data_IF_490650863846
#
_entry.id   IF_490650863846
#
_cell.length_a   1.000
_cell.length_b   1.000
_cell.length_c   1.000
_cell.angle_alpha   90.00
_cell.angle_beta   90.00
_cell.angle_gamma   90.00
#
_symmetry.space_group_name_H-M   'P 1'
#
loop_
_entity.id
_entity.type
_entity.pdbx_description
1 polymer ?
#
# COMPACT_ATOMS: atom_id res chain seq x y z
N UNK A 1 13.99 15.58 13.53
CA UNK A 1 13.35 15.86 12.28
C UNK A 1 13.31 14.60 11.51
N UNK A 2 12.11 14.29 11.28
CA UNK A 2 11.66 13.02 11.06
C UNK A 2 12.17 13.01 9.48
N UNK A 3 13.10 12.35 8.82
CA UNK A 3 12.85 12.36 7.51
C UNK A 3 12.33 11.81 6.47
N UNK A 4 11.53 13.21 5.62
CA UNK A 4 10.57 12.52 4.50
C UNK A 4 11.57 11.87 3.63
N UNK A 5 10.46 10.76 3.65
CA UNK A 5 11.43 9.82 2.03
C UNK A 5 10.50 10.03 1.02
N UNK A 6 11.21 9.66 0.16
CA UNK A 6 10.60 9.77 -1.13
C UNK A 6 9.78 8.36 -1.31
N UNK A 7 9.93 7.48 -0.65
CA UNK A 7 9.11 6.37 -0.58
C UNK A 7 8.33 6.16 0.75
N UNK A 8 7.98 7.85 0.73
CA UNK A 8 6.80 7.79 2.20
C UNK A 8 5.30 7.55 2.08
N UNK A 9 5.23 7.32 0.73
CA UNK A 9 3.39 6.86 0.72
C UNK A 9 3.34 5.11 0.01
N UNK A 10 5.12 4.62 0.29
CA UNK A 10 4.95 3.36 -0.42
C UNK A 10 3.87 2.94 -1.39
N UNK A 11 3.41 1.73 -1.34
CA UNK A 11 3.00 0.79 -2.25
C UNK A 11 1.13 1.37 -2.21
N UNK A 12 0.83 2.37 -0.99
CA UNK A 12 -0.34 2.51 -0.94
C UNK A 12 -1.61 3.07 -2.34
N UNK A 13 -1.04 4.16 -3.03
CA UNK A 13 -1.83 4.72 -3.80
C UNK A 13 -2.07 3.03 -5.31
N UNK A 14 -0.86 2.24 -5.28
CA UNK A 14 -1.22 0.67 -5.85
C UNK A 14 -2.64 0.37 -5.37
N UNK A 15 -2.67 0.37 -3.82
CA UNK A 15 -3.91 -1.11 -3.04
C UNK A 15 -5.20 -0.06 -3.89
N UNK A 16 -5.10 1.31 -3.55
CA UNK A 16 -6.53 1.80 -4.01
C UNK A 16 -6.93 1.73 -5.40
N UNK A 17 -5.84 1.88 -6.24
CA UNK A 17 -6.49 1.37 -7.77
C UNK A 17 -6.38 0.52 -8.01
N UNK A 18 -6.09 -0.68 -7.52
CA UNK A 18 -6.55 -2.62 -7.10
C UNK A 18 -7.66 -2.51 -6.72
N UNK A 19 -8.35 -1.76 -5.38
CA UNK A 19 -9.55 -1.67 -5.04
C UNK A 19 -10.30 -1.15 -6.07
N UNK A 20 -10.61 -0.30 -6.80
CA UNK A 20 -11.03 0.53 -7.59
C UNK A 20 -11.54 -0.24 -9.21
N UNK A 21 -10.27 -1.05 -9.56
CA UNK A 21 -10.22 -1.78 -10.84
C UNK A 21 -11.46 -3.13 -10.78
N UNK A 22 -11.11 -3.41 -9.17
CA UNK A 22 -11.53 -4.97 -8.63
C UNK A 22 -13.37 -4.17 -8.80
N UNK A 23 -13.91 -3.19 -8.12
CA UNK A 23 -15.03 -2.72 -7.70
C UNK A 23 -15.65 -2.44 -9.53
N UNK A 24 -14.83 -1.74 -10.00
CA UNK A 24 -15.51 -1.67 -11.61
C UNK A 24 -15.58 -3.04 -12.42
N UNK A 25 -14.71 -4.34 -11.89
CA UNK A 25 -15.03 -5.46 -12.69
C UNK A 25 -16.80 -6.11 -12.88
N UNK A 26 -17.18 -5.94 -12.01
CA UNK A 26 -18.75 -6.56 -12.35
C UNK A 26 -19.45 -5.62 -12.90
N UNK A 27 -19.04 -3.95 -13.31
CA UNK A 27 -19.71 -2.97 -13.68
C UNK A 27 -19.50 -3.16 -14.98
N UNK A 28 -18.29 -3.06 -15.25
CA UNK A 28 -18.07 -2.95 -16.98
C UNK A 28 -17.74 -4.21 -17.55
N UNK A 29 -18.98 -4.31 -18.67
CA UNK A 29 -18.81 -6.11 -19.12
C UNK A 29 -17.26 -6.50 -19.87
N UNK A 30 -16.74 -5.13 -20.75
CA UNK A 30 -15.62 -5.52 -21.14
C UNK A 30 -14.72 -6.10 -20.17
N UNK A 31 -14.86 -5.43 -18.99
CA UNK A 31 -13.46 -5.84 -18.03
C UNK A 31 -13.27 -7.19 -17.39
N UNK A 32 -15.14 -7.13 -17.39
CA UNK A 32 -15.37 -9.02 -17.13
C UNK A 32 -15.05 -9.99 -17.81
N UNK A 33 -15.01 -9.88 -19.63
CA UNK A 33 -14.56 -10.81 -20.31
C UNK A 33 -13.37 -11.12 -20.44
N UNK A 34 -12.47 -9.77 -20.15
CA UNK A 34 -11.10 -10.14 -19.56
C UNK A 34 -10.73 -10.55 -18.38
N UNK A 35 -11.65 -10.32 -17.20
CA UNK A 35 -11.29 -11.19 -16.35
C UNK A 35 -11.12 -13.09 -16.42
N UNK A 36 -12.32 -13.16 -17.67
CA UNK A 36 -12.55 -14.54 -17.91
C UNK A 36 -11.51 -15.44 -18.79
N UNK A 37 -10.30 -14.46 -19.31
CA UNK A 37 -9.71 -15.31 -20.16
C UNK A 37 -8.10 -15.70 -19.39
N UNK A 38 -8.62 -15.66 -18.26
CA UNK A 38 -7.67 -16.72 -17.30
C UNK A 38 -6.14 -15.46 -16.62
N UNK A 39 -5.42 -16.29 -17.09
CA UNK A 39 -3.98 -15.83 -16.51
C UNK A 39 -3.30 -14.64 -17.32
N UNK A 40 -3.56 -14.18 -18.66
CA UNK A 40 -3.79 -13.41 -19.50
C UNK A 40 -4.39 -12.03 -19.15
N UNK A 41 -5.44 -12.15 -18.99
CA UNK A 41 -6.71 -11.45 -18.59
C UNK A 41 -6.41 -10.87 -17.40
N UNK A 42 -6.01 -11.45 -16.50
CA UNK A 42 -5.12 -10.99 -15.08
C UNK A 42 -3.81 -10.26 -15.41
N UNK A 43 -3.01 -10.59 -16.30
CA UNK A 43 -2.08 -9.40 -16.73
C UNK A 43 -2.35 -8.47 -17.17
N UNK A 44 -3.42 -8.51 -17.97
CA UNK A 44 -4.01 -7.23 -18.27
C UNK A 44 -4.54 -6.00 -17.42
N UNK A 45 -5.36 -6.88 -16.84
CA UNK A 45 -6.05 -6.01 -15.28
C UNK A 45 -5.02 -5.18 -14.61
N UNK A 46 -4.03 -6.19 -14.22
CA UNK A 46 -2.64 -5.71 -13.79
C UNK A 46 -2.18 -4.46 -14.05
N UNK A 47 -1.93 -4.75 -15.50
CA UNK A 47 -1.24 -3.43 -16.48
C UNK A 47 -2.21 -2.26 -16.66
N UNK A 48 -3.65 -2.56 -16.32
CA UNK A 48 -4.72 -1.39 -16.55
C UNK A 48 -4.35 -0.31 -14.70
N UNK A 49 -4.57 -1.68 -13.52
CA UNK A 49 -4.16 -1.05 -12.05
C UNK A 49 -2.71 -0.58 -12.30
N UNK A 50 -1.70 -0.56 -12.44
CA UNK A 50 -0.45 0.02 -13.06
C UNK A 50 -0.83 1.22 -13.42
N UNK A 51 -1.09 1.36 -15.13
CA UNK A 51 -1.29 2.80 -15.42
C UNK A 51 -2.34 3.58 -14.37
N UNK A 52 -3.45 3.34 -13.72
CA UNK A 52 -4.65 3.89 -13.13
C UNK A 52 -3.62 4.75 -11.87
N UNK A 53 -2.58 4.24 -11.23
CA UNK A 53 -2.14 4.12 -9.73
C UNK A 53 -0.95 5.31 -10.34
N UNK A 54 -0.53 5.04 -11.08
CA UNK A 54 0.62 6.68 -11.76
C UNK A 54 -0.51 7.94 -11.35
N UNK A 55 -1.62 8.34 -12.07
CA UNK A 55 -2.18 9.26 -11.55
C UNK A 55 -3.01 9.34 -10.30
N UNK A 56 -2.97 8.66 -9.89
CA UNK A 56 -3.97 8.14 -7.82
C UNK A 56 -2.27 8.82 -7.14
N UNK A 57 -1.11 8.13 -7.60
CA UNK A 57 0.02 8.36 -6.93
C UNK A 57 0.25 9.75 -6.89
N UNK A 58 0.12 10.70 -8.16
CA UNK A 58 0.39 11.97 -8.40
C UNK A 58 -0.44 12.51 -7.32
N UNK A 59 -2.27 12.02 -7.07
CA UNK A 59 -3.00 12.98 -6.67
C UNK A 59 -3.06 13.05 -5.07
N UNK A 60 -2.18 11.45 -4.48
CA UNK A 60 -2.41 11.45 -3.37
C UNK A 60 -0.88 12.14 -2.97
N UNK A 61 -0.04 11.81 -3.60
CA UNK A 61 1.22 13.23 -3.06
C UNK A 61 0.91 14.34 -3.06
N UNK A 62 0.08 14.85 -4.05
CA UNK A 62 0.00 16.34 -4.07
C UNK A 62 -0.67 16.65 -2.57
N UNK A 63 -1.91 15.81 -2.19
CA UNK A 63 -2.63 16.10 -1.15
C UNK A 63 -1.81 15.61 0.22
N UNK A 64 -1.03 14.57 0.24
CA UNK A 64 -0.05 14.40 1.12
C UNK A 64 0.83 15.41 1.46
N UNK A 65 1.50 16.04 0.95
CA UNK A 65 2.42 17.19 0.87
C UNK A 65 2.02 18.49 1.10
N UNK A 66 0.33 18.71 0.52
CA UNK A 66 -0.63 19.88 1.34
C UNK A 66 -0.31 20.12 2.77
N UNK A 67 -0.94 18.46 3.26
CA UNK A 67 -0.90 18.19 4.63
C UNK A 67 0.50 18.63 6.09
N UNK A 68 1.52 18.15 4.70
CA UNK A 68 3.10 18.40 5.95
C UNK A 68 3.38 19.52 5.44
N UNK A 69 2.50 20.53 4.20
CA UNK A 69 2.78 21.49 4.48
C UNK A 69 2.24 22.82 5.47
N UNK A 70 1.23 22.52 5.94
CA UNK A 70 0.15 22.61 7.26
C UNK A 70 0.64 22.73 8.06
N UNK A 71 1.33 21.51 8.36
CA UNK A 71 1.87 21.06 9.51
C UNK A 71 3.67 21.94 9.50
N UNK A 72 3.94 22.64 8.95
CA UNK A 72 5.33 23.14 9.47
C UNK A 72 6.61 22.25 8.60
N UNK A 73 6.21 20.83 7.72
CA UNK A 73 7.46 20.00 7.64
C UNK A 73 8.11 20.58 6.21
N UNK A 74 7.27 20.61 5.38
CA UNK A 74 7.50 21.31 3.80
C UNK A 74 7.36 22.92 3.65
N UNK A 75 8.58 23.72 3.76
CA UNK A 75 8.41 24.74 3.84
C UNK A 75 8.16 25.84 2.57
N UNK A 76 8.51 25.14 1.05
CA UNK A 76 7.92 25.61 0.41
C UNK A 76 7.48 25.06 -0.85
N UNK A 77 6.29 24.62 -0.57
CA UNK A 77 5.19 23.77 -1.55
C UNK A 77 3.60 24.75 -1.80
N UNK A 78 3.44 24.67 -2.89
CA UNK A 78 2.15 25.80 -3.49
C UNK A 78 2.25 25.49 -4.59
N UNK A 79 1.27 25.46 -5.56
CA UNK A 79 1.57 25.58 -6.98
C UNK A 79 1.66 27.07 -7.49
N UNK A 80 0.77 27.68 -6.68
CA UNK A 80 0.87 29.50 -7.09
C UNK A 80 2.32 30.04 -6.47
N UNK A 81 2.90 30.02 -5.45
CA UNK A 81 3.92 30.42 -4.82
C UNK A 81 5.11 29.88 -5.18
N UNK A 82 5.19 28.48 -5.41
CA UNK A 82 6.68 27.66 -5.44
C UNK A 82 6.43 26.79 -6.35
N UNK A 83 5.89 26.89 -8.06
CA UNK A 83 5.65 25.26 -9.05
C UNK A 83 6.59 24.57 -9.46
N UNK A 84 8.11 24.91 -9.24
CA UNK A 84 9.18 24.06 -9.32
C UNK A 84 9.07 23.13 -8.18
N UNK A 85 9.46 23.41 -6.80
CA UNK A 85 9.77 22.37 -5.72
C UNK A 85 8.35 21.75 -5.54
N UNK A 86 7.14 22.30 -5.86
CA UNK A 86 6.02 21.12 -5.78
C UNK A 86 5.73 20.27 -6.69
N UNK A 87 5.96 20.50 -8.12
CA UNK A 87 6.38 19.66 -8.89
C UNK A 87 7.03 18.21 -9.08
N UNK A 88 8.55 18.98 -8.20
CA UNK A 88 9.83 18.38 -7.89
C UNK A 88 9.52 16.85 -6.86
N UNK A 89 8.60 17.66 -5.64
CA UNK A 89 7.96 16.71 -5.19
C UNK A 89 7.08 15.96 -5.41
N UNK A 90 5.74 16.39 -5.76
CA UNK A 90 5.38 14.78 -6.49
C UNK A 90 5.38 13.77 -7.40
N UNK A 91 6.16 14.57 -8.17
CA UNK A 91 7.14 13.68 -9.30
C UNK A 91 8.10 12.31 -8.38
N UNK A 92 8.90 12.93 -7.57
CA UNK A 92 9.67 12.22 -6.71
C UNK A 92 8.59 11.48 -5.92
N UNK A 93 7.53 11.53 -5.03
CA UNK A 93 7.00 10.83 -4.31
C UNK A 93 6.53 9.49 -5.55
N UNK A 94 6.02 10.15 -6.67
CA UNK A 94 5.46 9.34 -7.69
C UNK A 94 6.22 8.14 -8.03
N UNK A 95 7.52 9.20 -8.17
CA UNK A 95 8.63 8.16 -8.97
C UNK A 95 8.78 6.76 -7.82
N UNK A 96 8.82 7.10 -6.40
CA UNK A 96 8.49 6.16 -5.39
C UNK A 96 8.30 5.12 -5.31
N UNK A 97 6.62 5.51 -5.42
CA UNK A 97 5.53 4.85 -5.29
C UNK A 97 5.74 3.16 -6.76
N UNK A 98 6.10 4.33 -7.89
CA UNK A 98 6.45 3.45 -8.93
C UNK A 98 7.49 2.24 -8.63
N UNK A 99 8.49 2.97 -7.69
CA UNK A 99 9.87 2.02 -7.81
C UNK A 99 9.44 0.40 -6.82
N UNK A 100 8.41 1.10 -6.09
CA UNK A 100 7.95 0.28 -5.03
C UNK A 100 7.63 -0.83 -5.52
N UNK A 101 6.16 -0.36 -6.48
CA UNK A 101 5.57 -1.13 -7.15
C UNK A 101 6.20 -2.20 -7.83
N UNK A 102 7.57 -1.90 -9.03
CA UNK A 102 8.21 -2.27 -9.71
C UNK A 102 9.22 -3.67 -8.85
N UNK A 103 9.59 -3.30 -7.62
CA UNK A 103 10.41 -4.11 -6.76
C UNK A 103 9.27 -5.63 -6.78
N UNK A 104 8.06 -5.42 -5.93
CA UNK A 104 6.70 -5.71 -6.01
C UNK A 104 6.48 -6.78 -6.85
N UNK A 105 6.62 -6.34 -8.35
CA UNK A 105 6.34 -7.15 -9.41
C UNK A 105 7.58 -7.67 -9.55
N UNK A 106 9.10 -7.67 -9.48
CA UNK A 106 10.01 -8.49 -9.53
C UNK A 106 9.53 -9.67 -8.39
N UNK A 107 9.65 -9.85 -7.20
CA UNK A 107 9.16 -10.67 -5.84
C UNK A 107 8.04 -11.36 -6.69
N UNK A 108 7.45 -11.14 -6.93
CA UNK A 108 6.16 -12.37 -7.76
C UNK A 108 6.75 -12.98 -8.98
N UNK A 109 7.30 -12.72 -9.76
CA UNK A 109 8.34 -13.22 -10.91
C UNK A 109 8.69 -13.86 -10.27
N UNK A 110 9.67 -13.77 -9.25
CA UNK A 110 10.64 -14.87 -8.20
C UNK A 110 9.70 -15.93 -7.62
N UNK A 111 8.43 -16.32 -7.89
CA UNK A 111 7.84 -16.99 -7.05
C UNK A 111 7.28 -17.29 -5.47
N UNK A 112 7.75 -16.07 -5.08
CA UNK A 112 7.54 -16.32 -3.52
C UNK A 112 6.17 -15.67 -3.46
N UNK A 113 5.20 -15.56 -4.13
CA UNK A 113 4.05 -15.05 -3.86
C UNK A 113 4.02 -13.64 -4.17
N UNK A 114 2.86 -12.92 -3.61
CA UNK A 114 2.54 -11.59 -4.31
C UNK A 114 4.00 -10.70 -3.32
N UNK A 115 4.40 -10.45 -4.22
CA UNK A 115 5.52 -9.25 -3.32
C UNK A 115 5.18 -7.70 -3.08
N UNK A 116 3.89 -7.22 -3.54
CA UNK A 116 3.46 -6.02 -2.81
C UNK A 116 2.96 -6.44 -1.48
N UNK A 117 2.24 -7.47 -1.32
CA UNK A 117 2.13 -7.86 0.26
C UNK A 117 3.16 -8.26 1.03
N UNK A 118 4.32 -9.05 0.57
CA UNK A 118 5.80 -8.66 1.05
C UNK A 118 6.30 -7.56 1.63
N UNK A 119 6.10 -6.41 0.43
CA UNK A 119 6.99 -5.11 1.38
C UNK A 119 5.79 -4.31 1.92
N UNK A 120 4.69 -4.82 1.94
CA UNK A 120 3.48 -4.05 3.37
C UNK A 120 3.80 -5.02 4.14
N UNK A 121 4.09 -6.07 4.95
CA UNK A 121 4.24 -7.28 5.40
C UNK A 121 6.05 -6.61 5.78
N UNK A 122 7.17 -6.37 5.43
CA UNK A 122 8.04 -5.67 5.24
C UNK A 122 8.37 -4.63 5.94
N UNK A 123 7.56 -3.71 5.93
CA UNK A 123 7.11 -2.43 6.20
C UNK A 123 6.81 -2.51 7.77
N UNK A 124 5.95 -3.43 8.16
CA UNK A 124 4.85 -3.37 9.00
C UNK A 124 6.41 -3.71 10.11
N UNK A 125 6.86 -5.13 9.57
CA UNK A 125 7.76 -5.85 10.63
C UNK A 125 8.96 -5.14 10.93
N UNK A 126 9.45 -3.87 9.85
CA UNK A 126 10.72 -3.25 10.46
C UNK A 126 10.56 -2.11 11.56
N UNK A 127 9.14 -2.05 11.41
CA UNK A 127 8.61 -1.07 12.63
C UNK A 127 8.67 -2.03 14.17
N UNK A 128 8.49 -3.03 14.04
CA UNK A 128 8.14 -3.49 15.25
C UNK A 128 9.66 -3.58 16.07
N UNK A 129 10.65 -4.03 15.93
CA UNK A 129 11.92 -3.59 16.92
C UNK A 129 11.61 -2.78 17.77
N UNK A 130 11.70 -1.11 16.92
CA UNK A 130 11.64 -0.04 17.21
C UNK A 130 10.70 0.53 18.49
N UNK A 131 9.14 -0.22 18.14
CA UNK A 131 7.60 0.07 19.29
C UNK A 131 8.30 -0.81 20.32
N UNK A 132 8.72 -1.86 20.17
CA UNK A 132 9.07 -2.92 21.10
C UNK A 132 10.16 -2.67 22.24
N UNK A 133 10.97 -1.80 21.55
CA UNK A 133 12.09 -1.06 22.18
C UNK A 133 11.92 -0.15 23.41
N UNK A 134 10.97 1.02 22.26
CA UNK A 134 10.00 2.39 23.52
C UNK A 134 9.30 1.48 24.62
N UNK A 135 8.33 0.94 24.19
CA UNK A 135 7.45 0.05 24.84
C UNK A 135 8.31 -0.16 26.10
N UNK A 136 9.54 -1.20 26.20
CA UNK A 136 9.80 -1.70 26.62
C UNK A 136 10.58 -0.64 28.13
N UNK A 137 10.85 0.48 27.83
CA UNK A 137 11.46 1.31 28.30
C UNK A 137 10.28 2.23 29.14
N UNK A 138 9.31 2.78 28.43
CA UNK A 138 8.60 3.42 28.81
C UNK A 138 7.51 2.70 29.70
N UNK A 139 6.77 1.61 29.20
CA UNK A 139 5.46 1.25 29.77
C UNK A 139 5.83 -0.67 29.63
N UNK A 140 6.07 -1.06 30.76
CA UNK A 140 5.85 -2.52 30.67
C UNK A 140 4.70 -3.46 30.18
N UNK A 141 3.60 -2.40 31.01
CA UNK A 141 2.59 -2.83 31.27
C UNK A 141 1.39 -2.60 29.60
N UNK A 142 2.29 -1.86 28.84
CA UNK A 142 1.55 -1.57 27.22
C UNK A 142 2.40 -2.31 26.56
N UNK A 143 3.38 -3.35 27.11
CA UNK A 143 4.19 -4.27 26.48
C UNK A 143 3.16 -5.47 26.48
N UNK A 144 3.04 -5.98 27.48
CA UNK A 144 2.66 -6.93 27.83
C UNK A 144 0.83 -7.07 26.83
N UNK A 145 0.34 -5.46 26.87
CA UNK A 145 -1.07 -5.21 26.19
C UNK A 145 -0.59 -5.71 24.61
N UNK A 146 0.32 -4.78 23.97
CA UNK A 146 0.57 -4.72 22.73
C UNK A 146 0.69 -6.37 22.62
N UNK A 147 1.57 -7.18 23.11
CA UNK A 147 2.00 -8.40 22.45
C UNK A 147 0.24 -9.25 23.07
N UNK A 148 -0.51 -9.63 23.42
CA UNK A 148 -1.45 -10.09 23.98
C UNK A 148 -2.61 -9.55 22.43
N UNK A 149 -2.55 -8.35 22.39
CA UNK A 149 -3.78 -8.01 21.02
C UNK A 149 -2.92 -8.46 19.95
N UNK A 150 -1.97 -8.24 19.49
CA UNK A 150 -1.17 -8.60 18.95
C UNK A 150 -1.38 -10.14 18.65
N UNK A 151 -0.97 -11.34 19.32
CA UNK A 151 -1.79 -12.91 19.30
C UNK A 151 -2.65 -12.89 18.85
N UNK A 152 -3.32 -11.89 19.50
CA UNK A 152 -5.15 -12.78 19.42
C UNK A 152 -5.40 -12.36 18.45
N UNK A 153 -5.47 -11.05 17.62
CA UNK A 153 -5.50 -10.36 16.35
C UNK A 153 -4.94 -11.44 15.21
N UNK A 154 -3.84 -12.15 15.34
CA UNK A 154 -3.28 -12.89 14.41
C UNK A 154 -3.81 -14.18 14.20
N UNK A 155 -4.24 -14.82 15.77
CA UNK A 155 -5.14 -16.51 16.04
C UNK A 155 -6.32 -16.06 15.31
N UNK A 156 -7.51 -14.77 15.17
CA UNK A 156 -8.63 -14.18 14.75
C UNK A 156 -8.52 -14.49 13.48
N UNK A 157 -7.31 -13.72 12.65
CA UNK A 157 -7.08 -13.61 11.56
C UNK A 157 -7.15 -15.47 11.09
N UNK A 158 -6.54 -15.77 11.38
CA UNK A 158 -6.10 -17.06 11.17
C UNK A 158 -7.25 -18.17 10.92
N UNK A 159 -8.02 -17.94 11.84
CA UNK A 159 -8.96 -18.93 12.26
C UNK A 159 -10.17 -18.63 11.21
N UNK A 160 -10.48 -16.95 10.68
CA UNK A 160 -11.13 -16.93 9.63
C UNK A 160 -10.83 -17.43 8.14
N UNK A 161 -9.69 -17.09 8.01
CA UNK A 161 -8.78 -17.53 6.98
C UNK A 161 -8.93 -18.77 6.76
N UNK A 162 -8.76 -20.01 7.60
CA UNK A 162 -9.01 -21.01 7.43
C UNK A 162 -10.65 -21.75 7.76
N UNK A 163 -11.31 -20.64 7.85
CA UNK A 163 -12.69 -21.16 8.10
C UNK A 163 -13.25 -21.22 6.79
N UNK A 164 -13.36 -22.79 6.23
CA UNK A 164 -14.11 -23.04 5.31
C UNK A 164 -15.58 -23.36 5.60
N UNK A 165 -16.86 -23.07 4.74
CA UNK A 165 -18.11 -23.04 4.61
C UNK A 165 -18.22 -24.08 3.88
N UNK A 166 -18.50 -25.58 4.35
CA UNK A 166 -18.59 -26.71 3.34
C UNK A 166 -20.52 -26.45 2.65
N UNK A 167 -20.65 -26.03 1.76
CA UNK A 167 -21.84 -25.84 1.17
C UNK A 167 -22.63 -27.30 0.89
N UNK A 168 -23.48 -27.82 1.47
CA UNK A 168 -23.55 -29.13 0.82
C UNK A 168 -24.49 -28.79 -0.73
N UNK A 169 -24.06 -29.07 -1.95
CA UNK A 169 -24.53 -29.63 -3.41
C UNK A 169 -25.25 -30.19 -3.54
N UNK A 170 -26.87 -30.43 -3.36
CA UNK A 170 -27.53 -31.12 -4.19
C UNK A 170 -28.09 -31.52 -5.68
#
# INVERSE_FOLDING_TARGET
MSNFSVMAMGVYPYITAQIIVQLLLPIIPRLQEIAKEGEQGRNKINQYTTWLTVPLAALQAFGQSTILQQQGILANFGFTTHPLPTLATVISLTAGTMFAMWLGSLITEQGIGNGISIIIFGGIVAGVPQRVGQLLVSNPMALITFVVLTVVTVAAIVVVQEGQRRVPVQ
#
